data_IF_462651871297
#
_entry.id   IF_462651871297
#
_cell.length_a   1.000
_cell.length_b   1.000
_cell.length_c   1.000
_cell.angle_alpha   90.00
_cell.angle_beta   90.00
_cell.angle_gamma   90.00
#
_symmetry.space_group_name_H-M   'P 1'
#
loop_
_entity.id
_entity.type
_entity.pdbx_description
1 polymer ?
#
# COMPACT_ATOMS: atom_id res chain seq x y z
N UNK A 1 -10.72 10.54 6.37
CA UNK A 1 -9.31 9.99 7.12
C UNK A 1 -10.40 9.60 8.34
N UNK A 2 -10.18 8.12 8.34
CA UNK A 2 -10.43 6.83 9.81
C UNK A 2 -9.37 7.53 10.97
N UNK A 3 -9.67 8.36 11.58
CA UNK A 3 -8.59 8.53 13.46
C UNK A 3 -8.45 7.29 13.96
N UNK A 4 -9.46 6.50 14.46
CA UNK A 4 -9.64 5.21 15.18
C UNK A 4 -8.23 4.12 13.82
N UNK A 5 -8.84 3.97 12.95
CA UNK A 5 -7.89 3.35 12.20
C UNK A 5 -6.23 3.24 12.04
N UNK A 6 -5.82 4.88 11.95
CA UNK A 6 -4.44 5.57 12.13
C UNK A 6 -4.14 4.66 13.35
N UNK A 7 -4.62 5.45 14.49
CA UNK A 7 -4.70 4.75 16.00
C UNK A 7 -4.26 3.54 16.02
N UNK A 8 -4.99 2.45 15.50
CA UNK A 8 -4.65 1.60 15.38
C UNK A 8 -3.60 0.46 14.56
N UNK A 9 -3.39 1.37 13.27
CA UNK A 9 -1.94 1.27 12.60
C UNK A 9 -0.80 1.69 13.83
N UNK A 10 -0.85 3.08 13.95
CA UNK A 10 -0.12 3.36 14.84
C UNK A 10 0.42 2.45 15.84
N UNK A 11 -0.44 1.79 16.78
CA UNK A 11 -0.19 1.32 17.80
C UNK A 11 0.46 -0.05 17.60
N UNK A 12 0.53 -1.02 15.95
CA UNK A 12 0.90 -1.50 15.53
C UNK A 12 1.69 -1.82 15.60
N UNK A 13 2.22 -0.85 14.41
CA UNK A 13 3.53 -0.07 14.25
C UNK A 13 4.42 -0.01 15.21
N UNK A 14 4.20 0.26 16.31
CA UNK A 14 4.77 0.63 17.55
C UNK A 14 5.62 -0.66 18.22
N UNK A 15 4.04 -1.46 18.55
CA UNK A 15 4.27 -2.58 19.51
C UNK A 15 5.70 -3.82 18.38
N UNK A 16 5.08 -4.05 17.49
CA UNK A 16 5.98 -4.73 16.74
C UNK A 16 7.53 -4.28 16.04
N UNK A 17 7.73 -2.93 16.24
CA UNK A 17 8.99 -2.10 15.83
C UNK A 17 9.22 -2.20 14.28
N UNK A 18 7.82 -1.85 13.32
CA UNK A 18 8.46 -2.29 12.03
C UNK A 18 8.86 -0.33 11.37
N UNK A 19 9.50 -0.60 10.36
CA UNK A 19 10.66 0.82 10.18
C UNK A 19 10.01 1.19 9.05
N UNK A 20 9.00 0.99 8.25
CA UNK A 20 8.52 1.65 7.19
C UNK A 20 6.97 2.58 7.30
N UNK A 21 7.56 3.46 8.60
CA UNK A 21 6.13 3.68 8.98
C UNK A 21 5.25 4.77 8.14
N UNK A 22 6.00 5.47 7.23
CA UNK A 22 5.47 6.51 6.29
C UNK A 22 4.97 5.48 5.33
N UNK A 23 5.38 4.60 4.72
CA UNK A 23 5.08 3.63 3.46
C UNK A 23 3.47 3.18 4.18
N UNK A 24 3.77 2.81 5.24
CA UNK A 24 1.92 2.18 6.10
C UNK A 24 0.94 3.54 5.89
N UNK A 25 1.45 4.52 6.46
CA UNK A 25 0.29 5.80 6.48
C UNK A 25 -0.14 6.38 5.46
N UNK A 26 1.08 6.52 4.47
CA UNK A 26 0.30 7.04 3.30
C UNK A 26 -0.49 6.06 2.34
N UNK A 27 -0.34 4.69 2.96
CA UNK A 27 -0.98 3.84 1.82
C UNK A 27 -2.61 3.67 2.71
N UNK A 28 -2.42 3.63 3.69
CA UNK A 28 -3.60 3.40 4.75
C UNK A 28 -5.33 3.86 4.30
N UNK A 29 -4.98 4.86 3.69
CA UNK A 29 -6.29 5.70 3.22
C UNK A 29 -6.31 5.00 1.79
N UNK A 30 -5.68 5.32 0.74
CA UNK A 30 -5.81 4.39 -0.06
C UNK A 30 -6.21 2.81 -0.25
N UNK A 31 -5.70 2.03 0.32
CA UNK A 31 -6.41 0.96 0.49
C UNK A 31 -7.65 0.64 1.51
N UNK A 32 -8.36 1.63 2.28
CA UNK A 32 -9.58 1.92 2.82
C UNK A 32 -10.31 2.51 2.21
N UNK A 33 -10.13 3.05 1.07
CA UNK A 33 -11.06 3.62 -0.25
C UNK A 33 -11.34 2.47 -0.84
N UNK A 34 -10.37 1.99 -1.34
CA UNK A 34 -10.18 0.55 -2.40
C UNK A 34 -11.53 -0.40 -1.87
N UNK A 35 -11.35 -0.79 -0.20
CA UNK A 35 -11.88 -2.05 0.17
C UNK A 35 -13.34 -1.52 0.71
N UNK A 36 -13.73 0.32 0.84
CA UNK A 36 -15.02 0.82 0.51
C UNK A 36 -15.67 0.76 -0.20
N UNK A 37 -15.09 0.59 -1.29
CA UNK A 37 -15.76 0.38 -2.89
C UNK A 37 -15.64 -0.98 -3.78
N UNK A 38 -14.75 -1.73 -2.89
CA UNK A 38 -14.52 -2.86 -3.96
C UNK A 38 -15.95 -3.83 -3.75
N UNK A 39 -16.21 -4.78 -4.78
CA UNK A 39 -16.84 -5.94 -4.56
C UNK A 39 -16.38 -7.03 -3.16
N UNK A 40 -17.25 -8.08 -2.96
CA UNK A 40 -17.20 -9.45 -2.24
C UNK A 40 -16.05 -10.27 -2.94
N UNK A 41 -16.30 -10.49 -4.01
CA UNK A 41 -15.46 -11.42 -4.85
C UNK A 41 -14.30 -10.69 -5.58
N UNK A 42 -13.99 -9.35 -5.31
CA UNK A 42 -12.92 -8.68 -5.92
C UNK A 42 -11.22 -8.42 -5.34
N UNK A 43 -10.72 -8.86 -6.04
CA UNK A 43 -9.27 -9.01 -5.32
C UNK A 43 -8.71 -7.70 -5.31
N UNK A 44 -8.06 -7.49 -3.96
CA UNK A 44 -6.88 -6.34 -3.74
C UNK A 44 -5.45 -7.19 -3.63
N UNK A 45 -4.70 -6.37 -4.16
CA UNK A 45 -3.16 -6.60 -4.47
C UNK A 45 -2.08 -5.23 -3.86
N UNK A 46 -1.86 -5.64 -3.00
CA UNK A 46 -0.58 -4.78 -2.23
C UNK A 46 0.26 -5.36 -3.06
N UNK A 47 1.28 -4.51 -4.18
CA UNK A 47 2.17 -4.67 -4.65
C UNK A 47 3.30 -4.31 -3.48
N UNK A 48 3.64 -3.09 -2.96
CA UNK A 48 4.14 -2.46 -2.39
C UNK A 48 4.28 -3.39 -1.09
N UNK A 49 4.67 -4.36 -1.08
CA UNK A 49 4.84 -4.96 0.27
C UNK A 49 5.71 -4.76 1.69
N UNK A 50 6.00 -3.94 1.28
CA UNK A 50 6.77 -3.06 2.71
C UNK A 50 5.50 -1.83 3.44
N UNK A 51 4.34 -1.95 2.55
CA UNK A 51 2.97 -1.12 3.67
C UNK A 51 2.39 -2.45 4.35
N UNK A 52 2.54 -3.81 4.42
CA UNK A 52 1.81 -4.54 5.08
C UNK A 52 0.98 -4.13 5.90
N UNK A 53 1.50 -3.83 7.17
CA UNK A 53 0.60 -3.01 8.28
C UNK A 53 -0.36 -2.90 8.02
N UNK A 54 -0.90 -1.81 7.18
CA UNK A 54 -1.92 -1.08 7.11
C UNK A 54 -2.91 -1.86 5.65
N UNK A 55 -1.96 -2.67 5.35
CA UNK A 55 -3.40 -3.98 4.46
C UNK A 55 -3.69 -4.87 5.84
N UNK A 56 -3.12 -5.59 7.19
CA UNK A 56 -3.40 -5.93 7.78
C UNK A 56 -4.38 -5.47 9.22
N UNK A 57 -4.46 -4.09 8.91
CA UNK A 57 -5.30 -3.26 9.74
C UNK A 57 -6.69 -3.00 8.71
N UNK A 58 -6.83 -2.84 7.45
CA UNK A 58 -7.49 -2.83 6.94
C UNK A 58 -8.39 -4.07 6.65
N UNK A 59 -7.23 -5.19 6.62
CA UNK A 59 -8.19 -6.62 6.55
C UNK A 59 -9.06 -6.59 8.10
N UNK A 60 -8.24 -6.46 8.87
CA UNK A 60 -9.30 -6.68 10.59
C UNK A 60 -10.53 -5.77 10.67
N UNK A 61 -10.34 -4.18 9.92
CA UNK A 61 -11.71 -3.32 9.84
C UNK A 61 -12.45 -4.48 9.08
N UNK A 62 -12.78 -4.65 8.20
CA UNK A 62 -13.68 -5.49 6.68
C UNK A 62 -13.82 -6.97 7.17
N UNK A 63 -12.99 -7.32 8.19
CA UNK A 63 -13.46 -9.46 7.78
C UNK A 63 -12.95 -9.55 9.64
N UNK A 64 -14.48 -9.71 10.10
CA UNK A 64 -14.76 -9.94 11.60
C UNK A 64 -13.66 -10.84 11.92
N UNK A 65 -13.12 -12.24 10.77
CA UNK A 65 -12.07 -12.99 11.39
C UNK A 65 -10.97 -12.98 11.61
N UNK A 66 -10.32 -11.65 10.92
CA UNK A 66 -9.13 -11.25 10.43
C UNK A 66 -8.83 -10.50 12.01
N UNK A 67 -7.52 -11.28 12.37
CA UNK A 67 -6.88 -9.95 13.64
C UNK A 67 -5.09 -9.69 13.29
N UNK A 68 -5.06 -8.13 13.01
CA UNK A 68 -3.83 -7.69 12.73
C UNK A 68 -2.68 -8.22 13.34
N UNK A 69 -2.68 -8.30 14.25
CA UNK A 69 -1.25 -8.48 15.46
C UNK A 69 -0.87 -10.41 15.31
N UNK A 70 -2.20 -11.33 15.23
CA UNK A 70 -1.81 -12.39 14.60
C UNK A 70 -1.01 -12.48 13.28
N UNK A 71 -1.90 -11.21 12.26
CA UNK A 71 -1.40 -11.38 10.71
C UNK A 71 0.15 -11.00 10.76
N UNK A 72 0.24 -10.11 11.36
CA UNK A 72 1.85 -9.49 11.55
C UNK A 72 2.68 -10.88 12.85
N UNK A 73 1.99 -11.39 13.54
CA UNK A 73 2.98 -12.24 13.71
C UNK A 73 3.35 -13.89 12.93
N UNK A 74 2.15 -13.66 12.24
CA UNK A 74 1.94 -15.38 10.83
C UNK A 74 2.84 -14.50 9.50
N UNK A 75 3.50 -13.56 9.32
CA UNK A 75 3.68 -13.28 7.96
C UNK A 75 5.10 -11.92 8.13
N UNK A 76 4.83 -11.03 9.40
CA UNK A 76 5.96 -10.10 9.56
C UNK A 76 5.63 -8.57 8.41
N UNK A 77 7.01 -7.76 8.29
CA UNK A 77 7.04 -6.62 7.47
C UNK A 77 6.59 -6.77 6.28
N UNK A 78 6.91 -8.09 5.40
CA UNK A 78 5.88 -8.50 4.36
C UNK A 78 5.29 -9.36 4.00
N UNK A 79 3.94 -9.47 3.37
CA UNK A 79 2.67 -10.58 3.31
C UNK A 79 2.92 -11.51 2.16
N UNK A 80 2.88 -12.63 2.80
CA UNK A 80 2.92 -14.09 1.95
C UNK A 80 1.43 -14.17 1.21
N UNK A 81 1.12 -14.67 0.68
CA UNK A 81 0.17 -15.55 -0.08
C UNK A 81 -1.09 -16.06 1.07
N UNK A 82 -2.14 -15.73 1.37
CA UNK A 82 -2.95 -16.05 2.53
C UNK A 82 -4.28 -15.94 1.94
N UNK A 83 -4.90 -16.52 1.38
CA UNK A 83 -6.50 -16.48 0.75
C UNK A 83 -7.53 -17.00 2.05
N UNK A 84 -7.09 -17.43 2.97
CA UNK A 84 -8.12 -17.35 4.13
C UNK A 84 -7.77 -16.02 5.12
N UNK A 85 -7.02 -14.80 4.90
CA UNK A 85 -7.25 -14.11 5.46
C UNK A 85 -7.13 -12.96 4.02
N UNK A 86 -7.40 -13.09 3.12
CA UNK A 86 -7.68 -12.21 1.54
C UNK A 86 -6.32 -11.65 1.52
N UNK A 87 -5.16 -12.10 1.58
CA UNK A 87 -3.95 -12.07 0.95
C UNK A 87 -3.39 -12.66 -0.78
N UNK A 88 -3.78 -12.21 -1.51
CA UNK A 88 -3.64 -12.53 -2.69
C UNK A 88 -2.53 -12.70 -3.46
N UNK A 89 -1.38 -12.05 -2.79
CA UNK A 89 -0.10 -12.41 -3.39
C UNK A 89 1.16 -12.20 -2.49
N UNK A 90 2.03 -13.20 -2.59
CA UNK A 90 3.36 -12.82 -1.39
C UNK A 90 4.13 -11.74 -2.39
N UNK A 91 4.46 -10.23 -1.69
CA UNK A 91 5.20 -9.33 -1.86
C UNK A 91 6.06 -8.88 -1.21
N UNK A 92 6.67 -8.19 -1.28
CA UNK A 92 8.47 -7.70 -0.90
C UNK A 92 9.29 -7.03 -1.83
N UNK A 93 9.29 -7.87 -2.67
CA UNK A 93 10.43 -7.58 -3.94
C UNK A 93 9.75 -6.39 -5.24
N UNK A 94 9.80 -5.37 -5.03
CA UNK A 94 9.27 -3.91 -5.58
C UNK A 94 9.11 -4.22 -6.83
N UNK A 95 7.84 -4.56 -7.59
CA UNK A 95 7.31 -4.62 -9.13
C UNK A 95 6.83 -6.12 -9.44
N UNK A 96 6.93 -6.62 -7.83
CA UNK A 96 6.21 -7.90 -8.53
C UNK A 96 4.88 -8.32 -8.48
N UNK A 97 4.49 -7.08 -7.34
CA UNK A 97 2.84 -7.39 -7.06
C UNK A 97 1.85 -7.03 -8.33
N UNK A 98 1.84 -6.38 -9.38
CA UNK A 98 1.38 -5.56 -10.71
C UNK A 98 1.79 -6.68 -11.65
N UNK A 99 2.79 -7.24 -11.85
CA UNK A 99 2.87 -8.13 -12.72
C UNK A 99 1.64 -9.36 -12.21
N UNK A 100 1.88 -9.87 -11.44
CA UNK A 100 0.62 -11.08 -10.76
C UNK A 100 -0.98 -10.25 -10.85
N UNK A 101 -0.97 -9.48 -10.09
CA UNK A 101 -2.26 -8.61 -10.83
C UNK A 101 -2.88 -8.83 -12.07
N UNK A 102 -2.20 -8.47 -12.86
CA UNK A 102 -2.20 -8.68 -14.55
C UNK A 102 -2.55 -10.06 -14.85
N UNK A 103 -1.55 -11.15 -14.66
CA UNK A 103 -1.90 -12.47 -14.46
C UNK A 103 -3.59 -12.58 -13.89
N UNK A 104 -3.89 -12.44 -12.18
CA UNK A 104 -5.00 -12.87 -11.93
C UNK A 104 -5.89 -12.01 -12.45
N UNK A 105 -6.34 -10.56 -13.05
CA UNK A 105 -7.08 -9.96 -14.04
C UNK A 105 -7.60 -11.03 -15.33
N UNK A 106 -6.47 -11.22 -15.99
CA UNK A 106 -6.36 -12.02 -17.09
C UNK A 106 -7.04 -13.67 -17.21
N UNK A 107 -7.04 -13.78 -15.75
CA UNK A 107 -7.65 -15.51 -15.58
C UNK A 107 -8.91 -15.70 -14.87
N UNK A 108 -9.53 -14.36 -14.37
CA UNK A 108 -10.99 -14.09 -13.68
C UNK A 108 -11.37 -12.78 -14.32
N UNK A 109 -11.89 -12.69 -15.79
CA UNK A 109 -12.50 -11.48 -15.97
C UNK A 109 -14.01 -11.42 -15.52
N UNK A 110 -14.29 -11.73 -15.05
CA UNK A 110 -15.63 -11.78 -13.99
C UNK A 110 -15.58 -10.70 -12.84
N UNK A 111 -13.88 -10.43 -12.19
CA UNK A 111 -13.81 -9.78 -11.36
C UNK A 111 -12.89 -8.56 -11.58
N UNK A 112 -12.70 -7.72 -11.04
CA UNK A 112 -11.80 -6.58 -10.53
C UNK A 112 -11.14 -6.79 -9.85
N UNK A 113 -9.98 -6.70 -9.98
CA UNK A 113 -8.56 -6.31 -9.32
C UNK A 113 -8.02 -5.19 -9.36
N UNK A 114 -7.60 -4.84 -7.98
CA UNK A 114 -7.19 -3.85 -7.33
C UNK A 114 -5.80 -3.86 -6.74
N UNK A 115 -4.98 -2.67 -7.26
CA UNK A 115 -3.93 -2.92 -7.45
C UNK A 115 -2.88 -1.35 -6.49
N UNK A 116 -2.36 -1.55 -5.40
CA UNK A 116 -1.38 -0.08 -4.81
C UNK A 116 -0.15 -0.60 -5.37
N UNK A 117 0.86 0.16 -6.31
CA UNK A 117 2.10 0.36 -6.33
C UNK A 117 2.53 1.70 -5.61
N UNK A 118 3.90 1.68 -5.67
CA UNK A 118 4.81 2.98 -5.26
C UNK A 118 5.43 3.90 -6.11
N UNK A 119 5.87 4.85 -6.47
CA UNK A 119 6.93 5.78 -6.86
C UNK A 119 8.32 5.22 -6.81
N UNK A 120 8.61 4.04 -5.31
CA UNK A 120 9.77 3.72 -5.69
C UNK A 120 9.38 2.10 -6.75
N UNK A 121 8.57 1.27 -6.22
CA UNK A 121 8.28 0.67 -7.47
C UNK A 121 7.93 1.01 -8.91
N UNK A 122 8.04 2.22 -9.41
CA UNK A 122 8.11 2.40 -10.23
C UNK A 122 9.87 2.95 -11.16
N UNK A 123 10.79 2.22 -10.01
CA UNK A 123 12.37 2.29 -10.26
C UNK A 123 12.17 0.85 -11.09
N UNK A 124 11.03 0.01 -11.09
CA UNK A 124 11.69 -1.42 -11.44
C UNK A 124 10.92 -1.48 -12.76
N UNK A 125 11.58 -2.36 -13.87
CA UNK A 125 11.42 -1.98 -15.10
C UNK A 125 9.61 -2.97 -15.57
N UNK A 126 9.56 -4.25 -14.76
CA UNK A 126 8.03 -4.63 -14.59
C UNK A 126 7.08 -3.83 -14.57
N UNK A 127 7.02 -2.85 -13.58
CA UNK A 127 6.19 -1.91 -13.43
C UNK A 127 5.57 -1.35 -15.10
N UNK A 128 6.14 -0.72 -15.86
CA UNK A 128 6.53 -0.28 -17.01
C UNK A 128 5.60 -1.55 -18.04
N UNK A 129 6.19 -2.33 -18.20
CA UNK A 129 5.97 -3.59 -18.79
C UNK A 129 4.42 -4.22 -18.13
N UNK A 130 4.04 -3.75 -17.18
CA UNK A 130 2.79 -4.13 -16.80
C UNK A 130 1.54 -2.53 -17.07
N UNK A 131 1.85 -1.61 -17.08
CA UNK A 131 1.07 -0.90 -17.60
C UNK A 131 0.79 -0.78 -19.12
N UNK A 132 2.28 -1.23 -19.75
CA UNK A 132 1.58 -1.31 -20.87
C UNK A 132 0.95 -1.95 -21.88
N UNK A 133 0.78 -3.75 -20.83
CA UNK A 133 0.38 -4.74 -21.18
C UNK A 133 -1.07 -4.25 -21.22
N UNK A 134 -1.12 -3.73 -19.91
CA UNK A 134 -3.10 -3.19 -19.50
C UNK A 134 -3.47 -2.65 -20.40
N UNK A 135 -2.55 -1.56 -21.22
CA UNK A 135 -3.57 -1.02 -22.13
C UNK A 135 -3.46 -1.00 -23.59
N UNK A 136 -2.23 -2.07 -24.23
CA UNK A 136 -2.35 -2.16 -25.43
C UNK A 136 -3.42 -3.34 -25.26
N UNK A 137 -3.68 -4.59 -24.59
CA UNK A 137 -4.73 -5.31 -24.04
C UNK A 137 -5.83 -5.08 -23.87
N UNK A 138 -6.30 -3.97 -23.47
CA UNK A 138 -7.08 -3.18 -22.97
C UNK A 138 -8.15 -4.43 -21.59
N UNK A 139 -6.99 -4.29 -21.19
CA UNK A 139 -7.51 -5.48 -19.48
C UNK A 139 -7.78 -4.31 -19.11
N UNK A 140 -9.65 -4.41 -18.92
CA UNK A 140 -10.54 -3.52 -17.97
C UNK A 140 -11.16 -3.85 -16.98
N UNK A 141 -10.71 -4.99 -16.49
CA UNK A 141 -11.08 -5.32 -15.39
C UNK A 141 -9.91 -5.12 -14.00
N UNK A 142 -8.97 -4.38 -14.24
CA UNK A 142 -7.90 -3.91 -13.55
C UNK A 142 -7.70 -2.65 -13.24
N UNK A 143 -7.53 -2.07 -11.53
CA UNK A 143 -7.65 -0.58 -11.24
C UNK A 143 -6.39 -0.38 -10.80
N UNK A 144 -5.32 0.50 -11.27
CA UNK A 144 -3.79 0.67 -10.24
C UNK A 144 -3.67 1.67 -9.92
N UNK A 145 -3.40 1.86 -8.72
CA UNK A 145 -3.48 3.22 -7.74
C UNK A 145 -2.11 3.10 -7.20
N UNK A 146 -1.67 4.20 -7.71
CA UNK A 146 0.08 4.63 -7.38
C UNK A 146 0.20 5.37 -6.38
N UNK A 147 0.50 4.93 -5.41
CA UNK A 147 1.00 5.62 -3.62
C UNK A 147 2.27 6.64 -3.99
N UNK A 148 2.38 7.91 -4.48
CA UNK A 148 3.02 8.74 -4.98
C UNK A 148 3.78 9.73 -3.56
N UNK A 149 4.58 9.21 -3.04
CA UNK A 149 4.97 9.80 -1.53
C UNK A 149 6.08 11.03 -1.14
N UNK A 150 7.03 10.57 -2.70
CA UNK A 150 7.33 11.63 -3.06
C UNK A 150 9.19 10.60 -2.60
N UNK A 151 9.20 9.53 -2.62
CA UNK A 151 10.16 8.63 -2.34
C UNK A 151 10.42 7.33 -2.77
N UNK A 152 11.75 7.03 -3.15
CA UNK A 152 11.70 6.01 -3.51
C UNK A 152 13.32 4.94 -2.79
N UNK A 153 13.08 4.41 -1.79
CA UNK A 153 13.71 3.85 -0.75
C UNK A 153 15.00 5.10 -0.15
N UNK A 154 15.58 5.46 -0.79
CA UNK A 154 16.95 6.30 -0.29
C UNK A 154 16.99 7.75 -1.25
N UNK A 155 15.89 8.01 -2.49
CA UNK A 155 15.85 8.90 -3.57
C UNK A 155 14.57 9.28 -3.69
N UNK A 156 14.99 10.97 -3.41
CA UNK A 156 13.34 11.62 -3.37
C UNK A 156 12.96 11.41 -5.09
N UNK A 157 12.16 11.60 -5.66
CA UNK A 157 11.30 11.03 -6.58
C UNK A 157 10.25 12.54 -7.03
N UNK A 158 10.51 13.10 -8.09
CA UNK A 158 9.98 13.86 -8.34
C UNK A 158 8.07 13.78 -9.17
N UNK A 159 7.41 13.80 -7.82
CA UNK A 159 6.24 13.30 -8.24
C UNK A 159 5.11 13.74 -9.43
N UNK A 160 5.32 15.04 -9.96
CA UNK A 160 4.76 15.52 -11.50
C UNK A 160 5.31 14.88 -12.63
N UNK A 161 6.65 14.45 -12.50
CA UNK A 161 7.38 13.60 -13.19
C UNK A 161 7.21 12.44 -13.66
N UNK A 162 6.63 11.42 -12.41
CA UNK A 162 6.43 10.29 -12.40
C UNK A 162 4.53 9.96 -13.03
N UNK A 163 4.25 11.65 -12.40
CA UNK A 163 2.27 10.74 -12.89
C UNK A 163 2.35 11.46 -14.15
N UNK A 164 3.07 12.21 -14.98
CA UNK A 164 2.94 12.41 -16.13
C UNK A 164 3.25 11.17 -17.20
N UNK A 165 4.66 10.45 -16.93
CA UNK A 165 4.89 8.92 -17.31
C UNK A 165 3.98 7.90 -16.81
N UNK A 166 3.81 7.44 -15.75
CA UNK A 166 2.55 6.96 -15.51
C UNK A 166 0.82 6.81 -16.03
N UNK A 167 0.75 7.99 -16.61
CA UNK A 167 -0.70 8.31 -17.26
C UNK A 167 -0.25 8.17 -18.90
N UNK A 168 0.97 8.64 -19.29
CA UNK A 168 1.71 7.78 -20.47
C UNK A 168 1.39 6.58 -21.41
N UNK A 169 1.56 5.71 -20.14
CA UNK A 169 1.46 4.48 -20.18
C UNK A 169 0.25 3.72 -20.28
N UNK A 170 -0.29 3.85 -19.09
CA UNK A 170 -1.65 3.99 -19.16
C UNK A 170 -2.70 5.06 -18.19
N UNK A 171 -3.31 5.30 -19.37
CA UNK A 171 -4.48 7.16 -18.71
C UNK A 171 -5.01 6.71 -17.71
N UNK A 172 -5.83 5.96 -17.94
CA UNK A 172 -6.87 5.60 -16.46
C UNK A 172 -6.02 5.62 -15.07
N UNK A 173 -4.82 5.50 -14.90
CA UNK A 173 -4.11 5.10 -13.77
C UNK A 173 -4.35 6.31 -12.81
N UNK A 174 -4.90 6.15 -11.83
CA UNK A 174 -4.94 6.64 -10.61
C UNK A 174 -3.67 7.23 -9.80
N UNK A 175 -3.43 8.12 -9.85
CA UNK A 175 -2.20 8.51 -8.78
C UNK A 175 -2.71 9.71 -7.37
N UNK A 176 -2.45 9.20 -6.04
CA UNK A 176 -2.41 9.39 -4.88
C UNK A 176 -1.43 10.50 -4.27
N UNK A 177 -1.29 11.63 -4.56
CA UNK A 177 0.29 12.65 -3.99
C UNK A 177 -0.53 12.53 -2.39
N UNK A 178 0.81 11.89 -1.97
CA UNK A 178 0.62 11.79 -0.31
C UNK A 178 1.89 12.40 -0.32
N UNK A 179 1.77 12.25 1.32
CA UNK A 179 3.35 13.00 2.21
C UNK A 179 3.96 12.06 3.30
N UNK A 180 4.89 11.50 3.53
CA UNK A 180 5.35 10.88 4.42
C UNK A 180 5.96 11.39 5.59
N UNK A 181 5.85 12.65 5.61
CA UNK A 181 6.09 13.75 6.77
C UNK A 181 4.52 13.84 8.02
N UNK A 182 4.26 12.93 7.94
CA UNK A 182 2.72 12.65 8.84
C UNK A 182 2.70 13.73 10.14
N UNK A 183 4.05 12.70 10.66
CA UNK A 183 4.10 12.80 12.05
C UNK A 183 6.02 13.83 12.59
N UNK A 184 5.87 14.62 13.53
CA UNK A 184 7.23 15.17 13.64
C UNK A 184 8.54 13.91 13.55
N UNK A 185 8.34 13.14 13.82
CA UNK A 185 9.53 11.75 14.26
C UNK A 185 9.19 11.15 12.49
N UNK A 186 8.69 10.90 11.60
CA UNK A 186 8.64 10.57 10.62
C UNK A 186 8.71 11.67 8.94
N UNK A 187 10.43 12.25 9.12
CA UNK A 187 10.34 13.17 8.22
C UNK A 187 11.79 12.48 7.41
N UNK A 188 11.14 12.82 5.82
CA UNK A 188 12.38 12.50 4.59
C UNK A 188 13.05 10.78 5.02
N UNK A 189 13.41 10.23 5.07
CA UNK A 189 13.97 9.35 5.09
C UNK A 189 13.78 8.49 6.10
N UNK A 190 13.93 8.87 7.53
CA UNK A 190 13.51 8.23 8.88
C UNK A 190 11.65 8.01 8.74
N UNK A 191 11.25 8.37 7.61
CA UNK A 191 9.82 7.83 7.49
C UNK A 191 10.37 6.52 6.52
N UNK A 192 10.94 6.17 6.78
CA UNK A 192 11.04 4.76 5.62
C UNK A 192 11.95 3.48 6.07
N UNK A 193 12.77 4.04 7.76
CA UNK A 193 13.32 3.17 8.27
C UNK A 193 13.81 3.41 9.45
N UNK A 194 12.59 4.06 10.43
CA UNK A 194 12.35 4.58 11.93
C UNK A 194 11.71 3.53 12.49
N UNK A 195 12.33 3.33 13.56
CA UNK A 195 11.61 2.22 14.40
C UNK A 195 10.40 3.01 15.99
N UNK A 196 9.47 3.63 15.81
CA UNK A 196 8.75 4.10 16.82
C UNK A 196 9.54 3.74 18.66
N UNK A 197 9.91 4.69 18.95
CA UNK A 197 10.07 4.91 20.73
C UNK A 197 8.69 5.42 21.27
N UNK A 198 8.93 5.26 22.52
CA UNK A 198 7.63 4.93 23.80
C UNK A 198 7.11 6.60 23.24
N UNK A 199 8.41 7.08 23.44
CA UNK A 199 7.89 8.82 23.29
C UNK A 199 7.10 9.80 21.98
N UNK A 200 7.69 8.58 20.44
CA UNK A 200 7.08 8.98 19.73
C UNK A 200 5.59 8.28 19.47
N UNK A 201 5.22 7.26 19.67
CA UNK A 201 4.02 6.54 19.99
C UNK A 201 2.96 7.79 20.84
N UNK A 202 3.36 8.18 22.00
CA UNK A 202 2.83 9.16 22.61
C UNK A 202 2.06 10.75 21.93
N UNK A 203 3.38 10.65 20.94
CA UNK A 203 2.86 12.35 20.80
C UNK A 203 2.43 11.82 19.20
N UNK A 204 2.80 10.78 18.24
CA UNK A 204 1.81 10.37 17.57
C UNK A 204 0.01 10.26 17.86
N UNK A 205 -0.15 9.68 19.40
CA UNK A 205 -1.55 9.73 19.25
C UNK A 205 -1.65 11.21 19.70
N UNK A 206 -1.21 11.98 20.25
CA UNK A 206 -1.61 13.62 20.58
C UNK A 206 -1.91 14.45 19.43
N UNK A 207 -1.06 13.83 17.68
CA UNK A 207 -1.02 14.38 16.97
C UNK A 207 -2.58 14.16 16.01
N UNK A 208 -2.93 12.78 16.32
CA UNK A 208 -4.38 12.01 15.69
C UNK A 208 -5.26 12.68 16.24
N UNK A 209 -5.27 12.80 17.78
CA UNK A 209 -6.17 13.34 18.51
C UNK A 209 -6.92 14.95 18.18
N UNK A 210 -5.77 15.43 18.01
CA UNK A 210 -6.04 17.16 17.18
C UNK A 210 -6.79 17.50 16.11
N UNK A 211 -6.74 15.99 15.21
CA UNK A 211 -7.59 16.17 13.93
C UNK A 211 -8.60 15.97 14.02
#
# INVERSE_FOLDING_TARGET
MDIELRKRLLKLLYEHKEEHVGSCFTCLDIIDDIFAKKGEDDIFILSNGHAAYALYVILEKYYDHVDADALVEKHGGHPNWDEENHIYCSTGSLGSGIGIAVGRALANPDRMVYVTITDGEAAEGIVWEALRYIEEYNVDNIEIHVNANGWACYDPVDVDYLERRVKAFLPRITVHRTNVNEFPFTQDLDAHYYKLTKEDYEEGLKVLNER
#
